data_IF_524407022394
#
_entry.id   IF_524407022394
#
_cell.length_a   1.000
_cell.length_b   1.000
_cell.length_c   1.000
_cell.angle_alpha   90.00
_cell.angle_beta   90.00
_cell.angle_gamma   90.00
#
_symmetry.space_group_name_H-M   'P 1'
#
loop_
_entity.id
_entity.type
_entity.pdbx_description
1 polymer ?
#
# COMPACT_ATOMS: atom_id res chain seq x y z
N UNK A 1 29.18 13.09 6.47
CA UNK A 1 30.18 11.74 6.50
C UNK A 1 29.59 11.29 7.62
N UNK A 2 29.33 11.73 8.92
CA UNK A 2 28.76 10.78 9.75
C UNK A 2 27.88 10.10 9.94
N UNK A 3 26.62 10.70 9.29
CA UNK A 3 25.39 10.20 9.05
C UNK A 3 25.70 9.08 8.18
N UNK A 4 25.93 9.40 7.38
CA UNK A 4 26.46 8.94 6.11
C UNK A 4 26.84 7.28 6.31
N UNK A 5 27.83 7.46 7.14
CA UNK A 5 29.27 5.98 7.87
C UNK A 5 27.94 5.12 8.36
N UNK A 6 27.33 6.22 9.35
CA UNK A 6 26.27 5.34 10.26
C UNK A 6 24.88 4.60 9.74
N UNK A 7 24.51 5.26 9.27
CA UNK A 7 23.08 4.41 8.84
C UNK A 7 23.49 4.39 6.91
N UNK A 8 24.31 4.07 6.59
CA UNK A 8 24.81 2.84 5.65
C UNK A 8 24.71 4.06 4.12
N UNK A 9 24.17 5.33 4.08
CA UNK A 9 24.28 5.82 2.69
C UNK A 9 25.25 6.57 2.45
N UNK A 10 25.57 6.43 0.87
CA UNK A 10 26.49 7.32 0.15
C UNK A 10 26.28 8.87 0.91
N UNK A 11 27.53 9.24 0.53
CA UNK A 11 27.69 10.81 1.10
C UNK A 11 26.90 11.97 0.29
N UNK A 12 26.49 11.69 -1.38
CA UNK A 12 25.81 12.53 -1.60
C UNK A 12 24.21 12.43 -1.30
N UNK A 13 23.30 11.65 -1.22
CA UNK A 13 22.32 11.12 -0.59
C UNK A 13 22.05 11.38 0.61
N UNK A 14 23.31 11.15 1.74
CA UNK A 14 22.91 12.04 2.62
C UNK A 14 22.83 13.29 3.22
N UNK A 15 23.74 13.95 2.14
CA UNK A 15 24.18 15.43 1.90
C UNK A 15 22.53 15.67 1.79
N UNK A 16 22.03 15.11 0.63
CA UNK A 16 20.68 15.81 0.02
C UNK A 16 19.90 15.30 0.88
N UNK A 17 19.66 14.69 1.51
CA UNK A 17 18.25 14.77 2.91
C UNK A 17 18.43 15.38 3.85
N UNK A 18 19.89 15.72 3.98
CA UNK A 18 20.25 16.80 5.22
C UNK A 18 20.12 18.26 4.70
N UNK A 19 20.23 18.35 3.59
CA UNK A 19 19.76 20.04 2.73
C UNK A 19 18.48 19.91 2.64
N UNK A 20 17.62 18.71 2.32
CA UNK A 20 15.57 19.32 2.43
C UNK A 20 15.43 19.23 3.25
N UNK A 21 15.88 18.98 4.66
CA UNK A 21 15.05 19.01 6.32
C UNK A 21 15.90 19.29 7.38
N UNK A 22 15.37 19.78 7.87
CA UNK A 22 16.44 20.21 9.78
C UNK A 22 16.93 18.75 10.41
N UNK A 23 17.95 19.29 10.78
CA UNK A 23 19.06 18.24 11.15
C UNK A 23 18.49 17.09 11.76
N UNK A 24 17.39 17.59 12.73
CA UNK A 24 16.29 16.46 13.26
C UNK A 24 15.53 15.48 12.50
N UNK A 25 14.63 16.17 11.86
CA UNK A 25 13.97 15.54 10.71
C UNK A 25 14.89 14.35 9.93
N UNK A 26 16.07 15.07 9.46
CA UNK A 26 16.83 14.33 8.51
C UNK A 26 16.65 13.36 9.34
N UNK A 27 17.34 12.96 11.07
CA UNK A 27 18.08 11.69 11.59
C UNK A 27 16.84 10.99 11.66
N UNK A 28 15.49 11.77 12.24
CA UNK A 28 14.20 10.77 12.33
C UNK A 28 13.96 9.88 10.67
N UNK A 29 14.15 10.07 9.46
CA UNK A 29 13.67 9.99 8.68
C UNK A 29 15.04 8.84 8.00
N UNK A 30 16.04 9.09 8.33
CA UNK A 30 17.30 7.88 8.16
C UNK A 30 16.85 6.67 9.76
N UNK A 31 16.42 6.86 10.43
CA UNK A 31 15.85 6.22 11.59
C UNK A 31 14.51 5.48 11.15
N UNK A 32 13.53 6.20 10.51
CA UNK A 32 12.56 5.40 9.91
C UNK A 32 12.88 4.29 8.89
N UNK A 33 13.93 4.52 8.00
CA UNK A 33 13.98 3.99 6.73
C UNK A 33 14.86 2.34 7.35
N UNK A 34 15.74 2.51 8.54
CA UNK A 34 15.84 1.24 8.89
C UNK A 34 14.47 0.30 9.75
N UNK A 35 13.54 1.17 10.13
CA UNK A 35 12.47 0.08 10.59
C UNK A 35 11.71 -0.76 9.64
N UNK A 36 11.39 -2.11 10.10
CA UNK A 36 10.61 -2.99 9.04
C UNK A 36 9.49 -2.39 8.75
N UNK A 37 8.93 -2.01 7.37
CA UNK A 37 7.55 -1.11 6.89
C UNK A 37 6.84 -2.30 7.59
N UNK A 38 5.06 -2.10 8.61
CA UNK A 38 4.14 -2.36 8.74
C UNK A 38 3.43 -2.39 7.63
N UNK A 39 2.95 -4.72 7.91
CA UNK A 39 2.69 -4.73 6.31
C UNK A 39 0.78 -4.48 6.43
N UNK A 40 0.49 -4.51 5.48
CA UNK A 40 -0.90 -3.79 4.97
C UNK A 40 -1.26 -4.37 3.78
N UNK A 41 -2.76 -4.83 3.90
CA UNK A 41 -3.54 -5.27 3.04
C UNK A 41 -4.70 -4.38 2.96
N UNK A 42 -4.96 -4.12 1.48
CA UNK A 42 -6.47 -3.70 0.62
C UNK A 42 -7.65 -4.62 0.66
N UNK A 43 -8.65 -4.06 1.31
CA UNK A 43 -10.03 -5.16 1.35
C UNK A 43 -10.58 -4.37 -0.31
N UNK A 44 -10.59 -5.81 -0.71
CA UNK A 44 -11.29 -5.30 -1.99
C UNK A 44 -13.18 -5.49 -2.04
N UNK A 45 -13.07 -4.02 -1.99
CA UNK A 45 -14.94 -3.98 -1.97
C UNK A 45 -15.73 -4.31 -2.52
N UNK A 46 -15.32 -4.72 -4.08
CA UNK A 46 -16.25 -5.53 -4.79
C UNK A 46 -16.71 -6.81 -4.06
N UNK A 47 -15.66 -7.30 -3.66
CA UNK A 47 -15.42 -8.56 -3.37
C UNK A 47 -16.35 -9.10 -1.22
N UNK A 48 -15.46 -7.82 -0.37
CA UNK A 48 -16.05 -8.33 0.96
C UNK A 48 -16.61 -7.09 1.87
N UNK A 49 -16.68 -6.60 2.63
CA UNK A 49 -16.72 -5.26 3.39
C UNK A 49 -14.94 -5.43 4.61
N UNK A 50 -14.56 -4.82 4.48
CA UNK A 50 -13.02 -4.64 5.13
C UNK A 50 -13.42 -5.40 6.83
N UNK A 51 -15.09 -4.81 7.75
CA UNK A 51 -15.02 -5.33 8.96
C UNK A 51 -15.31 -7.09 8.71
N UNK A 52 -16.07 -7.36 7.46
CA UNK A 52 -16.07 -9.20 7.44
C UNK A 52 -14.85 -9.85 6.60
N UNK A 53 -13.82 -9.33 6.60
CA UNK A 53 -12.54 -9.62 6.25
C UNK A 53 -11.34 -9.58 7.23
N UNK A 54 -11.63 -8.16 8.00
CA UNK A 54 -11.03 -8.58 9.32
C UNK A 54 -11.05 -9.96 10.32
N UNK A 55 -12.55 -9.81 10.14
CA UNK A 55 -13.10 -10.95 11.18
C UNK A 55 -12.91 -12.13 10.77
N UNK A 56 -12.66 -12.80 9.41
CA UNK A 56 -12.40 -13.98 8.89
C UNK A 56 -10.39 -14.40 9.27
N UNK A 57 -9.94 -12.92 8.97
CA UNK A 57 -8.70 -13.33 9.30
C UNK A 57 -8.33 -13.52 10.80
N UNK A 58 -8.70 -12.86 11.70
CA UNK A 58 -8.84 -12.73 13.03
C UNK A 58 -9.39 -14.80 13.47
N UNK A 59 -10.30 -15.03 13.02
CA UNK A 59 -10.62 -16.75 13.26
C UNK A 59 -9.53 -17.81 12.48
N UNK A 60 -8.28 -17.31 11.45
CA UNK A 60 -7.40 -17.84 11.37
C UNK A 60 -6.56 -16.93 11.94
N UNK A 61 -5.98 -17.00 13.05
CA UNK A 61 -5.54 -16.69 14.19
C UNK A 61 -4.35 -15.39 13.37
N UNK A 62 -5.14 -14.33 12.84
CA UNK A 62 -4.06 -12.86 12.06
C UNK A 62 -4.69 -11.89 13.14
N UNK A 63 -3.38 -11.12 13.61
CA UNK A 63 -3.99 -9.92 14.39
C UNK A 63 -3.59 -8.95 13.33
N UNK A 64 -5.00 -8.29 13.15
CA UNK A 64 -5.50 -7.08 12.47
C UNK A 64 -6.01 -6.19 12.94
N UNK A 65 -5.61 -4.91 12.22
CA UNK A 65 -6.36 -3.70 12.85
C UNK A 65 -6.57 -2.57 11.81
N UNK A 66 -7.27 -1.58 11.62
CA UNK A 66 -7.67 -0.64 10.69
C UNK A 66 -6.29 0.05 10.58
N UNK A 67 -5.61 0.66 9.63
CA UNK A 67 -4.95 1.19 9.27
C UNK A 67 -4.48 2.67 9.69
N UNK A 68 -5.87 3.13 9.78
CA UNK A 68 -5.73 4.13 10.27
C UNK A 68 -7.20 4.71 9.82
N UNK A 69 -8.14 6.20 10.29
CA UNK A 69 -9.60 6.44 10.09
C UNK A 69 -9.64 7.32 8.94
N UNK A 70 -8.18 7.35 7.93
CA UNK A 70 -8.30 7.86 6.81
C UNK A 70 -8.61 6.86 5.40
N UNK A 71 -8.40 6.00 6.47
CA UNK A 71 -8.92 4.90 5.01
C UNK A 71 -10.23 4.06 5.21
N UNK A 72 -10.96 3.33 4.72
CA UNK A 72 -12.19 2.72 5.06
C UNK A 72 -11.72 1.31 4.34
N UNK A 73 -10.59 0.70 4.11
CA UNK A 73 -10.44 -0.32 3.22
C UNK A 73 -9.20 -1.01 3.67
N UNK A 74 -8.23 -0.45 4.14
CA UNK A 74 -6.87 -0.71 5.00
C UNK A 74 -6.98 -1.59 5.53
N UNK A 75 -6.17 -2.60 6.02
CA UNK A 75 -5.84 -3.04 7.48
C UNK A 75 -4.49 -3.67 7.34
N UNK A 76 -4.23 -2.89 9.26
CA UNK A 76 -2.60 -3.35 9.35
C UNK A 76 -2.64 -4.73 9.74
N UNK A 77 -1.31 -5.63 9.26
CA UNK A 77 -1.37 -6.77 10.22
C UNK A 77 -0.25 -6.67 10.98
N UNK A 78 -0.29 -7.15 12.07
CA UNK A 78 0.58 -7.05 13.26
C UNK A 78 1.55 -8.21 13.71
N UNK A 79 0.78 -9.68 13.27
CA UNK A 79 1.06 -10.80 13.32
C UNK A 79 0.09 -11.54 12.60
N UNK A 80 0.19 -13.07 12.31
CA UNK A 80 0.12 -13.70 11.81
C UNK A 80 0.35 -15.10 11.83
N UNK A 81 -0.34 -15.61 12.68
CA UNK A 81 0.33 -17.44 12.27
C UNK A 81 0.35 -18.40 11.21
N UNK A 82 -0.69 -17.56 10.14
CA UNK A 82 -0.42 -18.32 8.45
C UNK A 82 0.09 -16.91 7.22
N UNK A 83 0.64 -17.79 6.48
CA UNK A 83 1.25 -16.72 5.28
C UNK A 83 0.17 -15.91 4.79
N UNK A 84 0.33 -14.63 4.67
CA UNK A 84 -0.86 -13.84 4.41
C UNK A 84 -0.75 -13.68 2.86
N UNK A 85 -0.21 -14.06 2.49
CA UNK A 85 0.10 -14.44 0.65
C UNK A 85 0.00 -15.44 0.32
N UNK A 86 -0.93 -16.17 1.10
CA UNK A 86 -1.15 -18.05 0.88
C UNK A 86 -2.91 -18.20 1.42
N UNK A 87 -3.51 -16.97 1.85
CA UNK A 87 -4.96 -17.50 2.79
C UNK A 87 -5.75 -17.52 1.05
N UNK A 88 -7.11 -18.49 1.78
CA UNK A 88 -8.21 -18.58 0.60
C UNK A 88 -8.92 -17.30 0.30
N UNK A 89 -8.69 -16.54 1.19
CA UNK A 89 -9.28 -14.87 1.28
C UNK A 89 -8.14 -14.24 0.09
N UNK A 90 -6.84 -14.19 0.22
CA UNK A 90 -6.02 -13.96 -0.64
C UNK A 90 -5.97 -14.48 -1.77
N UNK A 91 -6.05 -15.50 -2.34
CA UNK A 91 -6.29 -16.33 -3.55
C UNK A 91 -7.30 -16.36 -4.29
N UNK A 92 -8.68 -15.93 -3.62
CA UNK A 92 -9.61 -15.44 -4.18
C UNK A 92 -10.19 -13.93 -3.90
N UNK A 93 -9.05 -13.33 -4.14
CA UNK A 93 -8.80 -11.58 -4.74
C UNK A 93 -9.77 -11.16 -3.60
N UNK A 94 -10.06 -11.46 -2.20
CA UNK A 94 -11.04 -10.70 -1.16
C UNK A 94 -9.98 -9.18 -0.90
N UNK A 95 -8.55 -9.56 -0.84
CA UNK A 95 -7.87 -8.65 -0.50
C UNK A 95 -6.13 -8.45 -0.94
N UNK A 96 -5.67 -7.72 -1.12
CA UNK A 96 -4.28 -7.43 -2.10
C UNK A 96 -3.61 -6.85 -0.82
N UNK A 97 -2.28 -7.56 -0.66
CA UNK A 97 -0.70 -6.60 -0.19
C UNK A 97 -0.41 -5.52 -0.77
N UNK A 98 -0.12 -4.52 -0.39
CA UNK A 98 -0.59 -3.36 -0.69
C UNK A 98 0.55 -2.55 0.50
N UNK A 99 1.05 -1.45 0.14
CA UNK A 99 1.54 -0.54 0.74
C UNK A 99 0.48 0.14 1.54
N UNK A 100 0.70 0.93 2.54
CA UNK A 100 -0.58 2.30 3.28
C UNK A 100 -0.75 3.17 2.23
N UNK A 101 0.83 3.91 1.81
CA UNK A 101 1.21 4.97 1.21
C UNK A 101 0.65 4.49 -0.30
N UNK A 102 0.73 3.05 -1.24
CA UNK A 102 -0.15 3.45 -2.11
C UNK A 102 -2.09 3.68 -1.92
N UNK A 103 -2.42 3.89 -1.37
CA UNK A 103 -3.95 4.35 -0.92
C UNK A 103 -4.08 5.45 -1.57
N UNK A 104 -3.19 6.19 -0.98
CA UNK A 104 -3.66 8.01 -1.20
C UNK A 104 -3.32 8.37 -2.55
N UNK A 105 -3.26 8.31 -3.33
CA UNK A 105 -2.76 8.76 -4.85
C UNK A 105 -4.08 8.22 -5.24
N UNK A 106 -4.95 7.22 -5.06
CA UNK A 106 -6.01 6.23 -5.74
C UNK A 106 -6.98 7.54 -4.82
N UNK A 107 -7.16 7.12 -3.76
CA UNK A 107 -7.96 8.15 -2.92
C UNK A 107 -8.31 9.36 -3.43
N UNK A 108 -7.05 10.38 -3.28
CA UNK A 108 -6.72 11.41 -4.13
C UNK A 108 -7.68 11.89 -5.37
N UNK A 109 -7.15 11.07 -6.46
CA UNK A 109 -7.90 10.83 -7.15
C UNK A 109 -9.76 10.95 -7.34
N UNK A 110 -10.18 9.73 -6.64
CA UNK A 110 -10.98 9.90 -6.54
C UNK A 110 -12.05 9.06 -7.78
N UNK A 111 -11.68 8.59 -8.47
CA UNK A 111 -12.46 8.07 -9.72
C UNK A 111 -14.01 7.68 -8.97
N UNK A 112 -14.39 7.71 -10.26
CA UNK A 112 -16.40 7.89 -10.05
C UNK A 112 -16.74 6.59 -10.73
N UNK A 113 -17.90 6.15 -10.50
CA UNK A 113 -18.48 5.19 -11.72
C UNK A 113 -18.45 5.76 -12.85
N UNK A 114 -18.48 4.76 -14.23
CA UNK A 114 -18.67 5.38 -15.27
C UNK A 114 -17.76 6.39 -16.36
N UNK A 115 -16.43 6.89 -15.19
CA UNK A 115 -15.59 7.57 -15.90
C UNK A 115 -14.76 6.74 -16.66
N UNK A 116 -13.55 7.37 -17.24
CA UNK A 116 -12.89 7.26 -18.66
C UNK A 116 -11.53 7.62 -17.61
N UNK A 117 -10.79 6.34 -17.42
CA UNK A 117 -9.43 7.05 -16.14
C UNK A 117 -8.08 5.94 -17.18
N UNK A 118 -7.36 6.36 -16.97
CA UNK A 118 -5.88 6.18 -17.67
C UNK A 118 -4.45 6.14 -16.44
N UNK A 119 -4.35 4.81 -16.06
CA UNK A 119 -3.44 4.20 -15.18
C UNK A 119 -1.87 3.96 -15.86
N UNK A 120 -0.94 5.50 -16.70
CA UNK A 120 0.15 5.46 -17.06
C UNK A 120 0.74 4.34 -16.78
N UNK A 121 0.80 4.15 -15.40
CA UNK A 121 2.61 3.17 -14.68
C UNK A 121 1.70 2.28 -13.98
N UNK A 122 1.07 1.34 -14.62
CA UNK A 122 0.03 0.21 -13.79
C UNK A 122 1.03 -0.40 -12.88
N UNK A 123 1.81 -1.03 -13.34
CA UNK A 123 2.95 -2.39 -12.80
C UNK A 123 3.24 -1.78 -11.22
N UNK A 124 2.91 -3.09 -10.32
CA UNK A 124 2.14 -4.60 -10.45
C UNK A 124 0.64 -4.56 -10.95
N UNK A 125 0.08 -3.48 -10.85
CA UNK A 125 -1.58 -3.52 -11.00
C UNK A 125 -2.09 -3.35 -9.45
N UNK A 126 -1.31 -2.86 -8.73
CA UNK A 126 -1.87 -2.45 -7.33
C UNK A 126 -3.08 -1.43 -7.39
N UNK A 127 -2.54 -0.23 -7.79
CA UNK A 127 -3.23 0.75 -7.77
C UNK A 127 -4.37 0.88 -8.93
N UNK A 128 -4.21 0.42 -10.07
CA UNK A 128 -4.94 0.05 -11.45
C UNK A 128 -6.21 -0.82 -10.17
N UNK A 129 -6.09 -1.65 -9.93
CA UNK A 129 -7.29 -2.50 -9.26
C UNK A 129 -8.23 -1.50 -8.05
N UNK A 130 -7.29 -0.79 -7.23
CA UNK A 130 -8.26 -0.04 -6.63
C UNK A 130 -8.88 0.86 -7.10
N UNK A 131 -8.32 1.75 -8.35
CA UNK A 131 -9.14 2.75 -9.17
C UNK A 131 -10.34 1.86 -9.92
N UNK A 132 -10.08 0.42 -10.30
CA UNK A 132 -11.38 0.21 -10.76
C UNK A 132 -12.11 -0.05 -9.81
N UNK A 133 -11.74 -0.80 -8.34
CA UNK A 133 -12.81 -1.01 -7.33
C UNK A 133 -13.27 0.16 -6.53
N UNK A 134 -13.01 1.82 -7.41
CA UNK A 134 -13.56 3.16 -6.41
C UNK A 134 -14.45 3.24 -7.93
N UNK A 135 -14.17 2.88 -8.98
CA UNK A 135 -15.70 2.79 -10.28
C UNK A 135 -16.77 1.83 -10.00
N UNK A 136 -16.36 1.63 -9.29
CA UNK A 136 -17.64 -0.06 -9.06
C UNK A 136 -17.76 -0.68 -10.07
N UNK A 137 -16.32 -1.22 -10.96
CA UNK A 137 -16.65 -2.05 -11.99
C UNK A 137 -16.96 -1.04 -13.21
N UNK A 138 -17.53 -0.03 -13.08
CA UNK A 138 -18.18 0.79 -14.44
C UNK A 138 -17.47 1.90 -14.99
N UNK A 139 -17.51 2.30 -16.28
CA UNK A 139 -16.71 3.02 -17.18
C UNK A 139 -15.81 2.19 -17.74
N UNK A 140 -14.47 3.03 -18.23
CA UNK A 140 -13.19 2.50 -18.50
C UNK A 140 -11.80 2.69 -18.03
N UNK A 141 -11.64 1.79 -17.53
CA UNK A 141 -9.87 1.65 -17.28
C UNK A 141 -8.49 1.26 -18.28
N UNK A 142 -8.21 2.30 -18.45
CA UNK A 142 -6.95 1.88 -19.15
C UNK A 142 -5.98 1.62 -18.35
N UNK A 143 -5.20 0.29 -18.56
CA UNK A 143 -3.93 0.32 -17.43
C UNK A 143 -2.87 -0.22 -18.59
N UNK A 144 -1.63 0.61 -18.26
CA UNK A 144 -0.65 1.07 -19.65
C UNK A 144 1.16 0.37 -18.64
N UNK A 145 1.71 -0.02 -19.32
CA UNK A 145 2.72 -0.12 -18.55
C UNK A 145 3.67 -1.14 -19.91
N UNK A 146 4.74 -0.01 -19.65
CA UNK A 146 5.82 -0.43 -20.81
C UNK A 146 6.41 -1.51 -21.44
N UNK A 147 6.65 -2.35 -19.82
CA UNK A 147 7.16 -3.85 -20.31
C UNK A 147 5.82 -4.89 -19.91
N UNK A 148 5.97 -6.19 -21.09
CA UNK A 148 5.23 -7.03 -20.57
C UNK A 148 5.15 -8.02 -19.61
N UNK A 149 6.05 -8.16 -19.26
CA UNK A 149 7.04 -9.33 -18.27
C UNK A 149 5.94 -8.84 -16.80
N UNK A 150 5.41 -7.71 -17.04
CA UNK A 150 5.00 -7.41 -15.41
C UNK A 150 3.48 -6.87 -15.10
#
# INVERSE_FOLDING_TARGET
RLCANYYGYNEELAAYILDMFAPGEAVQLFEANDRPRPMTIRANTIKTRRRLLAQQLIARGCQVEPTGEWTKVGLTVKESKVPIGATPEYLSGRYMLQSASSFVPVQALNAQPGETVLDMSAAPGGKTTYIGQMMQNQGVLFANDLREDR
#
